data_IF_081845968099
#
_entry.id   IF_081845968099
#
_cell.length_a   1.000
_cell.length_b   1.000
_cell.length_c   1.000
_cell.angle_alpha   90.00
_cell.angle_beta   90.00
_cell.angle_gamma   90.00
#
_symmetry.space_group_name_H-M   'P 1'
#
loop_
_entity.id
_entity.type
_entity.pdbx_description
1 polymer ?
#
# COMPACT_ATOMS: atom_id res chain seq x y z
N UNK A 1 -32.77 -33.94 3.04
CA UNK A 1 -32.77 -33.11 4.22
C UNK A 1 -31.17 -32.93 4.43
N UNK A 2 -30.98 -31.72 3.72
CA UNK A 2 -29.34 -31.65 3.92
C UNK A 2 -28.91 -31.07 5.10
N UNK A 3 -28.30 -31.75 5.93
CA UNK A 3 -27.93 -31.49 7.26
C UNK A 3 -27.38 -29.77 7.34
N UNK A 4 -27.57 -29.36 7.60
CA UNK A 4 -27.64 -27.77 8.02
C UNK A 4 -26.26 -27.62 8.59
N UNK A 5 -25.24 -27.65 8.01
CA UNK A 5 -23.71 -27.70 8.14
C UNK A 5 -23.76 -26.44 8.77
N UNK A 6 -22.75 -27.28 10.10
CA UNK A 6 -22.04 -26.00 11.16
C UNK A 6 -21.70 -24.79 10.52
N UNK A 7 -21.94 -23.35 10.53
CA UNK A 7 -21.90 -22.13 10.94
C UNK A 7 -20.08 -22.51 11.39
N UNK A 8 -19.12 -21.96 11.13
CA UNK A 8 -17.26 -22.12 11.18
C UNK A 8 -17.94 -20.78 12.00
N UNK A 9 -17.14 -20.01 13.09
CA UNK A 9 -17.13 -18.84 13.84
C UNK A 9 -15.77 -18.42 13.03
N UNK A 10 -15.83 -16.97 12.67
CA UNK A 10 -14.53 -16.52 12.49
C UNK A 10 -14.06 -16.01 13.49
N UNK A 11 -12.77 -16.07 13.68
CA UNK A 11 -11.39 -15.29 14.89
C UNK A 11 -10.24 -15.09 14.31
N UNK A 12 -10.89 -13.56 13.98
CA UNK A 12 -9.44 -12.81 13.56
C UNK A 12 -8.08 -12.72 14.24
N UNK A 13 -7.30 -12.91 13.54
CA UNK A 13 -5.59 -13.18 14.39
C UNK A 13 -5.56 -11.44 15.25
N UNK A 14 -6.09 -10.45 14.69
CA UNK A 14 -6.19 -9.01 15.37
C UNK A 14 -7.58 -9.43 15.85
N UNK A 15 -7.29 -9.07 17.42
CA UNK A 15 -8.72 -9.29 18.32
C UNK A 15 -9.18 -7.53 18.40
N UNK A 16 -8.60 -6.90 17.58
CA UNK A 16 -9.00 -4.88 17.44
C UNK A 16 -9.85 -5.19 16.17
N UNK A 17 -9.90 -5.94 14.83
CA UNK A 17 -10.49 -6.33 13.95
C UNK A 17 -11.70 -5.39 14.07
N UNK A 18 -12.22 -4.63 13.75
CA UNK A 18 -13.43 -3.83 13.47
C UNK A 18 -13.71 -2.73 12.37
N UNK A 19 -15.05 -2.68 12.03
CA UNK A 19 -15.59 -1.98 11.05
C UNK A 19 -15.96 -0.42 11.48
N UNK A 20 -15.43 0.72 11.58
CA UNK A 20 -16.05 1.60 12.24
C UNK A 20 -16.53 3.01 11.03
N UNK A 21 -16.73 1.99 9.43
CA UNK A 21 -17.23 3.07 8.41
C UNK A 21 -15.89 3.46 7.97
N UNK A 22 -14.31 4.04 8.42
CA UNK A 22 -13.39 3.90 7.14
C UNK A 22 -12.73 2.76 6.86
N UNK A 23 -11.69 2.81 6.21
CA UNK A 23 -10.70 2.14 5.55
C UNK A 23 -11.55 0.97 5.16
N UNK A 24 -12.88 0.80 4.54
CA UNK A 24 -13.24 -0.44 3.94
C UNK A 24 -12.53 -1.46 3.26
N UNK A 25 -11.91 -1.18 2.25
CA UNK A 25 -11.22 -2.24 1.59
C UNK A 25 -10.43 -2.84 2.50
N UNK A 26 -9.20 -2.06 3.49
CA UNK A 26 -8.32 -2.76 4.29
C UNK A 26 -9.61 -3.99 5.06
N UNK A 27 -10.18 -3.26 5.85
CA UNK A 27 -11.06 -4.30 6.96
C UNK A 27 -11.57 -5.69 6.06
N UNK A 28 -12.23 -4.88 4.47
CA UNK A 28 -12.71 -6.22 4.00
C UNK A 28 -11.50 -7.37 3.70
N UNK A 29 -10.41 -6.87 3.18
CA UNK A 29 -9.19 -7.63 3.12
C UNK A 29 -8.86 -8.71 4.16
N UNK A 30 -8.71 -8.17 5.83
CA UNK A 30 -8.20 -8.57 6.96
C UNK A 30 -9.58 -9.61 7.45
N UNK A 31 -10.60 -9.09 6.90
CA UNK A 31 -11.42 -9.77 7.68
C UNK A 31 -11.94 -11.09 6.65
N UNK A 32 -11.84 -11.27 5.40
CA UNK A 32 -11.60 -12.29 4.19
C UNK A 32 -10.34 -13.40 4.58
N UNK A 33 -9.29 -12.66 5.14
CA UNK A 33 -8.25 -13.57 4.95
C UNK A 33 -8.37 -14.30 6.29
N UNK A 34 -9.22 -13.46 7.32
CA UNK A 34 -9.67 -14.64 8.82
C UNK A 34 -10.69 -15.48 8.52
N UNK A 35 -11.60 -15.16 7.85
CA UNK A 35 -12.50 -16.27 7.51
C UNK A 35 -12.05 -17.33 6.60
N UNK A 36 -10.83 -17.02 5.62
CA UNK A 36 -9.63 -18.11 4.94
C UNK A 36 -9.53 -19.00 5.92
N UNK A 37 -9.09 -18.75 6.61
CA UNK A 37 -7.65 -19.42 7.92
C UNK A 37 -8.66 -20.70 8.45
N UNK A 38 -10.02 -19.90 8.98
CA UNK A 38 -10.94 -20.85 9.88
C UNK A 38 -11.54 -21.70 8.49
N UNK A 39 -11.23 -21.30 7.78
CA UNK A 39 -12.44 -22.44 6.69
C UNK A 39 -13.88 -21.78 6.65
N UNK A 40 -14.16 -20.76 6.76
CA UNK A 40 -15.39 -20.22 6.88
C UNK A 40 -16.28 -20.06 5.63
N UNK A 41 -17.36 -20.25 5.46
CA UNK A 41 -17.94 -20.45 3.83
C UNK A 41 -18.43 -19.11 3.60
N UNK A 42 -18.93 -18.26 2.26
CA UNK A 42 -18.92 -17.19 1.79
C UNK A 42 -20.38 -16.60 2.67
N UNK A 43 -21.28 -17.68 2.76
CA UNK A 43 -22.60 -17.67 3.07
C UNK A 43 -22.29 -16.89 4.64
N UNK A 44 -21.46 -18.25 4.99
CA UNK A 44 -21.15 -17.82 6.77
C UNK A 44 -20.42 -16.44 7.20
N UNK A 45 -19.79 -15.76 5.88
CA UNK A 45 -19.09 -14.45 6.07
C UNK A 45 -19.64 -13.46 6.17
N UNK A 46 -20.94 -13.80 4.77
CA UNK A 46 -22.45 -12.32 5.13
C UNK A 46 -22.96 -12.74 6.35
N UNK A 47 -23.18 -13.57 7.22
CA UNK A 47 -24.21 -13.40 8.50
C UNK A 47 -23.26 -13.78 9.19
N UNK A 48 -21.51 -13.19 9.47
CA UNK A 48 -20.90 -12.80 10.47
C UNK A 48 -20.46 -11.65 10.48
N UNK A 49 -20.51 -10.76 9.12
CA UNK A 49 -19.63 -9.10 9.00
C UNK A 49 -20.22 -8.74 9.84
N UNK A 50 -21.59 -8.32 10.53
CA UNK A 50 -22.44 -7.65 11.35
C UNK A 50 -21.64 -7.90 12.74
N UNK A 51 -21.14 -9.02 13.17
CA UNK A 51 -20.45 -9.04 14.46
C UNK A 51 -19.00 -7.96 14.56
N UNK A 52 -18.15 -7.95 13.22
CA UNK A 52 -17.00 -7.22 13.29
C UNK A 52 -17.25 -5.28 12.78
N UNK A 53 -18.16 -5.42 13.62
CA UNK A 53 -18.73 -3.73 13.33
C UNK A 53 -19.79 -3.08 15.20
N UNK A 54 -18.20 -2.78 15.28
CA UNK A 54 -18.74 -1.94 16.55
C UNK A 54 -19.59 -0.89 16.53
N UNK A 55 -19.80 -0.46 15.88
CA UNK A 55 -20.91 1.25 15.76
C UNK A 55 -22.28 0.54 15.35
N UNK A 56 -23.14 1.12 16.26
CA UNK A 56 -24.61 0.65 15.80
C UNK A 56 -24.98 1.28 14.45
N UNK A 57 -24.72 2.68 14.53
CA UNK A 57 -24.54 3.30 12.93
C UNK A 57 -24.43 2.85 11.78
N UNK A 58 -23.58 2.40 11.95
CA UNK A 58 -22.58 1.54 10.72
C UNK A 58 -22.71 0.43 10.70
N UNK A 59 -23.64 -0.58 11.88
CA UNK A 59 -23.92 -1.80 11.19
C UNK A 59 -25.49 -1.81 11.07
N UNK A 60 -26.11 -0.85 11.07
CA UNK A 60 -27.73 -0.53 11.09
C UNK A 60 -27.37 0.31 9.17
N UNK A 61 -26.64 0.53 9.11
CA UNK A 61 -26.01 0.83 7.31
C UNK A 61 -25.86 -0.50 6.45
N UNK A 62 -24.84 -1.45 7.40
CA UNK A 62 -24.28 -2.68 6.31
C UNK A 62 -25.88 -3.45 6.33
N UNK A 63 -26.32 -3.92 7.71
CA UNK A 63 -27.58 -4.58 7.69
C UNK A 63 -28.65 -4.20 6.57
N UNK A 64 -28.88 -3.07 6.48
CA UNK A 64 -29.44 -2.18 4.69
C UNK A 64 -28.72 -2.94 3.67
N UNK A 65 -27.26 -2.84 3.70
CA UNK A 65 -26.77 -3.33 2.51
C UNK A 65 -26.81 -4.46 2.29
N UNK A 66 -26.71 -5.33 3.36
CA UNK A 66 -26.48 -6.82 2.99
C UNK A 66 -28.18 -7.61 3.01
N UNK A 67 -28.93 -6.83 2.48
CA UNK A 67 -30.44 -7.58 2.18
C UNK A 67 -31.03 -8.43 1.33
N UNK A 68 -29.51 -9.17 0.98
CA UNK A 68 -29.97 -10.24 -0.46
C UNK A 68 -30.02 -11.18 0.20
N UNK A 69 -30.79 -11.69 -0.35
CA UNK A 69 -31.80 -13.00 -0.37
C UNK A 69 -31.31 -14.53 -1.90
N UNK A 70 -30.81 -15.22 -1.71
CA UNK A 70 -29.95 -15.66 -1.15
C UNK A 70 -28.75 -14.92 -0.42
N UNK A 71 -27.92 -15.18 0.39
CA UNK A 71 -26.58 -14.39 0.89
C UNK A 71 -25.89 -14.27 -0.09
N UNK A 72 -24.85 -13.71 -0.42
CA UNK A 72 -24.19 -13.17 -1.37
C UNK A 72 -22.69 -12.28 -0.79
N UNK A 73 -21.76 -13.32 -0.91
CA UNK A 73 -20.70 -12.05 -0.48
C UNK A 73 -19.61 -11.42 -1.07
N UNK A 74 -19.94 -11.45 -2.54
CA UNK A 74 -19.06 -10.77 -3.63
C UNK A 74 -20.76 -9.47 -3.56
N UNK A 75 -21.82 -9.83 -3.33
CA UNK A 75 -22.74 -8.58 -3.68
C UNK A 75 -22.68 -7.57 -2.59
N UNK A 76 -22.44 -8.10 -1.18
CA UNK A 76 -22.14 -7.63 0.09
C UNK A 76 -20.80 -6.51 0.23
N UNK A 77 -20.29 -7.56 -0.13
CA UNK A 77 -18.89 -6.75 -0.24
C UNK A 77 -18.73 -5.71 -1.07
N UNK A 78 -19.17 -5.57 -2.50
CA UNK A 78 -19.58 -4.72 -3.36
C UNK A 78 -20.92 -3.46 -3.10
N UNK A 79 -21.45 -3.79 -2.39
CA UNK A 79 -22.19 -2.62 -1.59
C UNK A 79 -21.46 -1.49 -0.67
N UNK A 80 -20.76 -2.60 0.31
CA UNK A 80 -20.07 -1.81 1.25
C UNK A 80 -19.04 -0.68 0.49
N UNK A 81 -18.19 -1.68 -0.70
CA UNK A 81 -17.15 -0.43 -1.23
C UNK A 81 -17.95 0.45 -2.21
N UNK A 82 -19.44 0.17 -2.19
CA UNK A 82 -20.08 1.40 -3.20
C UNK A 82 -19.96 2.28 -2.05
N UNK A 83 -20.50 2.06 -0.82
CA UNK A 83 -20.99 3.10 0.41
C UNK A 83 -19.98 3.96 0.77
N UNK A 84 -19.01 3.45 1.27
CA UNK A 84 -17.42 3.56 2.00
C UNK A 84 -16.43 3.71 1.18
N UNK A 85 -16.19 2.91 0.12
CA UNK A 85 -15.02 3.18 -0.60
C UNK A 85 -14.83 4.33 -1.76
N UNK A 86 -15.30 5.31 -1.37
CA UNK A 86 -15.57 6.52 -2.40
C UNK A 86 -14.39 7.38 -0.93
N UNK A 87 -14.21 7.25 0.39
CA UNK A 87 -13.27 7.88 0.87
C UNK A 87 -11.99 7.58 0.51
N UNK A 88 -11.76 7.86 -0.41
CA UNK A 88 -9.56 7.65 -1.12
C UNK A 88 -9.63 8.74 -0.02
N UNK A 89 -9.72 8.14 1.29
CA UNK A 89 -8.34 8.73 2.38
C UNK A 89 -6.66 8.06 1.69
N UNK A 90 -6.43 8.75 0.95
CA UNK A 90 -4.72 8.43 0.09
C UNK A 90 -3.92 8.71 1.75
N UNK A 91 -3.57 7.61 2.50
CA UNK A 91 -2.73 7.70 3.54
C UNK A 91 -1.27 8.48 2.89
N UNK A 92 -0.99 7.87 1.74
CA UNK A 92 0.47 9.19 1.16
C UNK A 92 -0.51 9.23 -0.39
N UNK A 93 0.07 10.54 -0.96
CA UNK A 93 -0.10 11.10 -1.92
C UNK A 93 1.39 11.51 -2.55
N UNK A 94 1.22 11.04 -4.03
CA UNK A 94 2.21 11.50 -4.74
C UNK A 94 3.27 13.16 -4.87
N UNK A 95 2.21 13.92 -3.63
CA UNK A 95 2.09 15.22 -2.45
C UNK A 95 3.26 15.21 -1.51
N UNK A 96 3.32 14.05 -0.73
CA UNK A 96 4.26 13.37 0.11
C UNK A 96 5.26 13.57 -0.27
N UNK A 97 5.65 12.65 -0.77
CA UNK A 97 6.90 12.50 -1.52
C UNK A 97 7.44 13.60 -2.09
N UNK A 98 7.04 14.75 -2.92
CA UNK A 98 7.46 15.88 -2.92
C UNK A 98 7.52 16.61 -1.74
N UNK A 99 6.79 16.43 -0.50
CA UNK A 99 7.23 17.02 0.91
C UNK A 99 8.41 16.94 1.49
N UNK A 100 8.59 15.33 1.63
CA UNK A 100 9.67 14.16 1.77
C UNK A 100 10.98 15.02 1.26
N UNK A 101 11.04 15.04 -0.45
CA UNK A 101 11.92 15.19 -0.90
C UNK A 101 12.40 16.71 -0.56
N UNK A 102 11.71 17.39 -0.19
CA UNK A 102 11.99 19.18 -0.14
C UNK A 102 12.59 19.42 1.28
N UNK A 103 12.06 18.34 1.97
CA UNK A 103 12.48 18.45 3.62
C UNK A 103 13.88 17.88 3.38
N UNK A 104 14.07 16.96 2.42
CA UNK A 104 15.90 16.55 2.66
C UNK A 104 16.42 17.46 1.88
N UNK A 105 15.99 18.07 0.74
CA UNK A 105 16.80 18.97 0.11
C UNK A 105 17.11 20.41 0.95
N UNK A 106 16.54 21.01 1.98
CA UNK A 106 16.18 21.69 3.10
C UNK A 106 17.32 21.58 4.26
N UNK A 107 17.69 20.37 4.09
CA UNK A 107 18.49 19.67 4.97
C UNK A 107 20.19 19.45 4.31
N UNK A 108 20.46 19.74 3.16
CA UNK A 108 21.43 19.94 2.09
C UNK A 108 21.41 18.54 1.32
N UNK A 109 20.22 17.96 1.44
CA UNK A 109 20.19 16.58 0.99
C UNK A 109 20.64 15.46 1.31
N UNK A 110 20.30 14.28 1.29
CA UNK A 110 20.95 12.92 2.05
C UNK A 110 22.25 13.09 1.38
N UNK A 111 23.03 12.53 2.17
CA UNK A 111 24.42 12.73 2.18
C UNK A 111 25.60 11.41 2.94
N UNK A 112 25.53 11.43 4.16
CA UNK A 112 26.08 9.91 5.03
C UNK A 112 25.16 8.90 4.59
N UNK A 113 25.85 7.11 5.37
CA UNK A 113 25.30 6.25 4.83
C UNK A 113 24.02 6.14 6.46
N UNK A 114 23.81 7.28 7.30
CA UNK A 114 23.29 7.44 8.65
C UNK A 114 22.00 8.26 7.91
N UNK A 115 21.54 8.96 6.75
CA UNK A 115 21.18 10.18 6.25
C UNK A 115 20.40 9.09 5.67
N UNK A 116 20.76 8.16 4.52
CA UNK A 116 20.08 7.20 3.67
C UNK A 116 19.19 6.19 4.23
N UNK A 117 19.80 5.51 5.41
CA UNK A 117 18.76 4.83 6.13
C UNK A 117 17.74 5.86 6.51
N UNK A 118 17.58 6.77 7.00
CA UNK A 118 16.65 7.42 8.01
C UNK A 118 15.77 8.08 6.12
N UNK A 119 16.17 8.09 5.57
CA UNK A 119 15.40 8.39 4.10
C UNK A 119 14.97 7.37 3.63
N UNK A 120 15.29 6.20 3.85
CA UNK A 120 14.68 4.87 2.81
C UNK A 120 13.40 4.36 3.94
N UNK A 121 13.96 4.60 5.18
CA UNK A 121 12.90 4.28 6.21
C UNK A 121 11.68 5.28 6.26
N UNK A 122 11.80 6.57 6.05
CA UNK A 122 10.61 7.54 5.25
C UNK A 122 10.20 7.16 4.05
N UNK A 123 11.08 6.90 3.23
CA UNK A 123 10.29 6.67 1.87
C UNK A 123 9.48 4.88 1.39
N UNK A 124 10.43 4.28 1.77
CA UNK A 124 10.00 3.11 1.36
C UNK A 124 8.25 2.80 1.97
N UNK A 125 7.76 3.37 2.89
CA UNK A 125 6.52 3.05 3.16
C UNK A 125 5.55 4.07 2.32
N UNK A 126 5.78 5.32 2.33
CA UNK A 126 4.98 6.07 0.81
C UNK A 126 5.22 5.20 -0.52
N UNK A 127 6.31 4.90 -0.63
CA UNK A 127 6.37 4.56 -2.29
C UNK A 127 5.54 3.07 -2.20
N UNK A 128 5.60 1.98 -1.23
CA UNK A 128 4.58 1.08 -1.14
C UNK A 128 3.49 0.85 -1.60
N UNK A 129 3.04 2.18 -0.39
CA UNK A 129 1.00 2.57 -0.33
C UNK A 129 0.88 3.00 -1.77
N UNK A 130 1.86 3.89 -2.61
CA UNK A 130 1.47 4.55 -3.76
C UNK A 130 0.99 3.15 -4.67
N UNK A 131 1.91 2.52 -4.99
CA UNK A 131 2.02 1.62 -5.59
C UNK A 131 0.96 0.32 -5.37
N UNK A 132 0.56 0.30 -4.10
CA UNK A 132 -0.04 -0.90 -3.53
C UNK A 132 -2.00 -0.11 -3.99
N UNK A 133 -1.30 1.19 -3.67
CA UNK A 133 -3.28 2.14 -4.09
C UNK A 133 -3.43 2.20 -5.73
N UNK A 134 -2.69 2.15 -6.76
CA UNK A 134 -2.88 2.52 -7.95
C UNK A 134 -2.56 3.54 -8.09
N UNK A 135 -2.38 4.67 -7.37
CA UNK A 135 -1.99 5.69 -7.21
C UNK A 135 -0.91 6.27 -8.03
N UNK A 136 0.41 5.59 -8.43
CA UNK A 136 1.21 5.36 -9.42
C UNK A 136 1.33 4.06 -9.91
N UNK A 137 1.32 3.88 -11.27
CA UNK A 137 1.65 2.80 -12.37
C UNK A 137 3.04 2.17 -12.04
N UNK A 138 3.53 2.73 -11.78
CA UNK A 138 5.13 2.15 -11.44
C UNK A 138 6.28 3.53 -10.77
N UNK A 139 7.62 2.34 -10.26
CA UNK A 139 8.76 3.23 -9.66
C UNK A 139 9.10 3.93 -10.72
N UNK A 140 9.13 4.34 -11.59
CA UNK A 140 10.09 4.85 -12.67
C UNK A 140 9.23 6.49 -12.58
N UNK A 141 8.05 6.16 -12.59
CA UNK A 141 7.18 7.88 -11.92
C UNK A 141 7.83 8.84 -10.73
N UNK A 142 7.99 7.90 -10.03
CA UNK A 142 8.83 8.96 -8.92
C UNK A 142 10.08 8.31 -8.68
N UNK A 143 10.93 7.81 -9.57
CA UNK A 143 12.31 7.88 -9.71
C UNK A 143 13.23 9.75 -9.77
N UNK A 144 12.48 10.33 -10.30
CA UNK A 144 12.93 11.21 -10.15
C UNK A 144 13.26 12.21 -8.96
N UNK A 145 12.11 12.02 -8.22
CA UNK A 145 12.08 12.87 -7.02
C UNK A 145 12.76 11.97 -6.29
N UNK A 146 13.23 10.44 -6.38
CA UNK A 146 14.00 9.66 -5.62
C UNK A 146 15.88 10.51 -5.76
N UNK A 147 16.04 10.83 -7.10
CA UNK A 147 17.32 11.15 -7.59
C UNK A 147 17.10 12.90 -6.81
N UNK A 148 16.42 13.51 -6.46
CA UNK A 148 16.64 14.81 -6.13
C UNK A 148 16.60 14.89 -4.81
N UNK A 149 16.16 13.73 -4.07
CA UNK A 149 16.77 14.40 -2.49
C UNK A 149 18.18 13.91 -2.08
N UNK A 150 19.09 13.85 -2.94
CA UNK A 150 20.79 13.79 -2.57
C UNK A 150 21.01 14.93 -2.79
N UNK A 151 22.07 15.06 -1.69
CA UNK A 151 22.65 16.53 -2.12
C UNK A 151 23.53 16.00 -3.45
N UNK A 152 24.15 17.36 -3.43
CA UNK A 152 25.06 17.72 -4.84
C UNK A 152 26.21 16.92 -4.76
N UNK A 153 27.07 16.92 -3.88
CA UNK A 153 27.85 15.98 -3.32
C UNK A 153 28.12 14.09 -4.62
N UNK A 154 26.90 13.33 -4.08
CA UNK A 154 26.87 12.14 -4.28
C UNK A 154 26.33 12.53 -5.55
N UNK A 155 25.94 13.66 -6.40
CA UNK A 155 25.39 13.84 -7.88
C UNK A 155 26.96 13.99 -9.00
N UNK A 156 27.73 14.47 -8.19
CA UNK A 156 28.97 14.85 -8.88
C UNK A 156 29.74 13.50 -8.61
N UNK A 157 29.83 13.05 -7.84
CA UNK A 157 30.63 11.72 -7.60
C UNK A 157 30.46 10.24 -8.62
N UNK A 158 29.01 10.22 -8.52
CA UNK A 158 27.87 9.26 -9.66
C UNK A 158 28.49 10.00 -11.21
N UNK A 159 28.45 11.68 -11.20
CA UNK A 159 28.73 11.64 -12.62
C UNK A 159 30.36 11.50 -13.28
N UNK A 160 31.31 12.11 -12.40
CA UNK A 160 32.73 11.77 -12.60
C UNK A 160 33.15 10.34 -12.42
N UNK A 161 32.41 9.53 -11.85
CA UNK A 161 32.84 7.91 -11.84
C UNK A 161 32.27 7.35 -13.70
N UNK A 162 31.43 8.12 -14.18
CA UNK A 162 31.00 7.69 -15.21
C UNK A 162 31.98 8.83 -16.38
N UNK A 163 32.18 9.41 -16.00
CA UNK A 163 33.16 10.11 -16.70
C UNK A 163 34.78 9.42 -17.12
N UNK A 164 35.19 9.17 -15.95
CA UNK A 164 36.05 8.34 -15.54
C UNK A 164 36.35 7.12 -16.60
N UNK A 165 35.06 6.41 -16.45
CA UNK A 165 34.88 5.18 -17.33
C UNK A 165 34.99 5.21 -18.34
N UNK A 166 34.19 6.39 -19.04
CA UNK A 166 34.34 6.44 -20.66
C UNK A 166 35.60 7.15 -21.41
N UNK A 167 36.23 7.25 -20.09
CA UNK A 167 37.76 7.93 -20.62
C UNK A 167 38.55 6.57 -21.08
N UNK A 168 38.35 5.60 -19.58
CA UNK A 168 38.97 4.00 -19.82
C UNK A 168 39.03 3.57 -21.23
N UNK A 169 37.76 3.86 -21.62
CA UNK A 169 37.87 2.88 -23.13
C UNK A 169 38.09 3.72 -24.02
N UNK A 170 37.94 5.11 -24.29
CA UNK A 170 38.96 5.71 -25.20
C UNK A 170 40.10 5.69 -25.20
N UNK A 171 41.03 5.50 -24.33
CA UNK A 171 42.15 4.99 -24.08
C UNK A 171 43.09 4.18 -24.04
N UNK A 172 42.12 3.56 -24.16
CA UNK A 172 42.86 1.64 -24.36
C UNK A 172 42.57 1.22 -25.58
N UNK A 173 42.02 2.10 -26.49
CA UNK A 173 41.48 1.72 -28.21
C UNK A 173 42.29 2.10 -28.90
N UNK A 174 43.54 3.13 -28.24
CA UNK A 174 44.70 3.85 -28.86
C UNK A 174 46.24 3.58 -28.70
N UNK A 175 46.53 2.39 -28.14
CA UNK A 175 47.33 1.03 -28.10
C UNK A 175 47.21 -0.34 -28.22
N UNK A 176 46.99 -0.59 -29.82
CA UNK A 176 47.13 -2.05 -30.36
C UNK A 176 47.30 -1.88 -32.01
N UNK A 177 48.10 -1.14 -32.45
CA UNK A 177 48.03 -1.68 -34.04
C UNK A 177 48.93 -0.70 -34.70
N UNK A 178 50.74 -1.16 -34.34
CA UNK A 178 51.53 -1.05 -35.16
C UNK A 178 51.38 -1.49 -36.28
#
# INVERSE_FOLDING_TARGET
>A
MAEAARMVKIKPQDKTLGFDGSHVEQFLSEFQFAAKLDGTSETDMVQQVRFFIPSAKVKDVVETLDSFEPPNWAASKAAMLAHWGKIDIAWFTTQDLKNLVQGWKEKGGVAPVVDFQEFRKTWQPIQSYLLRKDHIDSVEEIKRLYYQSFSASPQERISDQLIKDKMIIALSSRCLRS
#
